data_IF_927020918073
#
_entry.id   IF_927020918073
#
_cell.length_a   1.000
_cell.length_b   1.000
_cell.length_c   1.000
_cell.angle_alpha   90.00
_cell.angle_beta   90.00
_cell.angle_gamma   90.00
#
_symmetry.space_group_name_H-M   'P 1'
#
loop_
_entity.id
_entity.type
_entity.pdbx_description
1 polymer ?
#
# COMPACT_ATOMS: atom_id res chain seq x y z
N UNK A 1 -7.42 1.88 13.12
CA UNK A 1 -6.34 1.93 12.51
C UNK A 1 -6.52 1.24 10.94
N UNK A 2 -6.24 2.28 10.14
CA UNK A 2 -6.32 2.15 8.88
C UNK A 2 -5.04 2.21 7.88
N UNK A 3 -5.20 1.03 6.83
CA UNK A 3 -4.28 0.62 5.91
C UNK A 3 -4.28 1.05 4.43
N UNK A 4 -3.44 1.00 3.93
CA UNK A 4 -2.85 1.62 2.67
C UNK A 4 -2.00 0.06 1.73
N UNK A 5 -2.68 -0.24 0.65
CA UNK A 5 -1.83 -1.11 0.03
C UNK A 5 -1.55 -0.72 -1.31
N UNK A 6 -0.16 -1.09 -1.35
CA UNK A 6 -0.01 -0.03 -3.02
C UNK A 6 0.96 -1.65 -3.45
N UNK A 7 0.13 -2.02 -4.96
CA UNK A 7 0.81 -2.71 -5.61
C UNK A 7 2.02 -2.56 -6.58
N UNK A 8 3.10 -3.15 -6.92
CA UNK A 8 4.32 -2.61 -7.85
C UNK A 8 4.28 -4.07 -8.83
N UNK A 9 4.70 -3.66 -10.18
CA UNK A 9 5.38 -4.35 -11.09
C UNK A 9 6.59 -4.20 -11.43
N UNK A 10 7.74 -4.63 -10.97
CA UNK A 10 9.22 -4.25 -10.90
C UNK A 10 10.02 -5.32 -12.10
N UNK A 11 10.87 -5.11 -12.53
CA UNK A 11 11.70 -6.15 -13.23
C UNK A 11 12.22 -7.41 -12.98
N UNK A 12 12.96 -8.34 -14.07
CA UNK A 12 12.88 -9.24 -13.41
C UNK A 12 14.08 -10.15 -12.48
N UNK A 13 14.86 -8.94 -11.57
CA UNK A 13 15.76 -8.99 -10.82
C UNK A 13 15.05 -8.58 -9.56
N UNK A 14 14.95 -10.01 -8.17
CA UNK A 14 14.53 -9.58 -7.13
C UNK A 14 15.55 -8.40 -6.31
N UNK A 15 16.53 -8.09 -6.91
CA UNK A 15 17.80 -6.35 -6.45
C UNK A 15 17.30 -5.23 -6.95
N UNK A 16 16.56 -5.00 -8.48
CA UNK A 16 15.91 -4.34 -8.81
C UNK A 16 14.27 -4.23 -8.22
N UNK A 17 13.77 -5.24 -8.36
CA UNK A 17 12.13 -4.57 -7.28
C UNK A 17 12.70 -4.08 -6.06
N UNK A 18 13.47 -4.95 -5.63
CA UNK A 18 14.38 -4.49 -3.43
C UNK A 18 14.52 -2.70 -3.73
N UNK A 19 15.03 -2.64 -4.96
CA UNK A 19 15.41 -0.79 -4.92
C UNK A 19 14.50 -0.17 -5.18
N UNK A 20 13.55 -0.82 -6.22
CA UNK A 20 12.00 0.11 -6.39
C UNK A 20 10.78 0.40 -5.39
N UNK A 21 10.96 -0.81 -4.64
CA UNK A 21 10.00 -0.42 -3.60
C UNK A 21 10.56 0.05 -2.37
N UNK A 22 12.14 0.21 -2.41
CA UNK A 22 12.97 1.50 -1.10
C UNK A 22 12.25 2.62 -1.55
N UNK A 23 12.78 2.85 -2.89
CA UNK A 23 12.24 4.21 -3.15
C UNK A 23 10.43 4.52 -3.56
N UNK A 24 9.37 3.62 -3.16
CA UNK A 24 8.49 3.75 -3.31
C UNK A 24 7.80 4.10 -1.45
N UNK A 25 8.44 3.29 -0.89
CA UNK A 25 8.38 3.54 0.61
C UNK A 25 9.08 5.38 1.21
N UNK A 26 10.23 5.48 0.32
CA UNK A 26 10.61 6.90 0.86
C UNK A 26 9.79 7.79 0.20
N UNK A 27 8.76 7.68 -1.09
CA UNK A 27 8.27 8.48 -1.65
C UNK A 27 7.01 8.57 -0.66
N UNK A 28 5.98 7.71 0.15
CA UNK A 28 5.52 7.36 1.01
C UNK A 28 5.89 8.27 2.06
N UNK A 29 6.96 7.88 2.98
CA UNK A 29 7.11 8.47 4.26
C UNK A 29 7.77 10.29 3.69
N UNK A 30 7.80 10.63 2.49
CA UNK A 30 7.83 11.79 2.19
C UNK A 30 6.36 12.97 2.16
N UNK A 31 5.61 11.87 2.06
CA UNK A 31 4.08 12.62 1.68
C UNK A 31 3.29 12.38 2.65
N UNK A 32 3.67 11.34 3.87
CA UNK A 32 3.16 10.95 5.27
C UNK A 32 3.78 11.26 6.14
N UNK A 33 3.37 12.37 7.32
CA UNK A 33 4.26 12.64 8.16
C UNK A 33 4.55 11.57 9.32
N UNK A 34 5.94 11.86 9.58
CA UNK A 34 6.69 10.30 10.55
C UNK A 34 6.02 9.86 11.81
N UNK A 35 5.16 11.57 12.23
CA UNK A 35 4.36 11.51 13.30
C UNK A 35 3.11 10.30 13.41
N UNK A 36 2.48 10.18 12.10
CA UNK A 36 1.49 9.70 11.69
C UNK A 36 1.38 8.38 10.55
N UNK A 37 2.51 7.92 10.43
CA UNK A 37 2.88 6.51 10.15
C UNK A 37 2.89 5.83 11.54
N UNK A 38 1.79 4.60 11.14
CA UNK A 38 2.37 3.69 12.39
C UNK A 38 3.50 2.44 11.94
N UNK A 39 3.08 1.61 11.19
CA UNK A 39 4.37 0.70 10.20
C UNK A 39 4.36 1.15 8.98
N UNK A 40 5.15 0.34 8.62
CA UNK A 40 4.96 -0.10 6.87
C UNK A 40 5.88 -1.44 7.04
N UNK A 41 5.37 -2.01 5.95
CA UNK A 41 5.71 -3.73 5.60
C UNK A 41 5.74 -3.43 4.30
N UNK A 42 6.80 -4.30 3.59
CA UNK A 42 7.24 -4.69 2.00
C UNK A 42 7.22 -6.23 2.02
N UNK A 43 6.53 -6.61 1.43
CA UNK A 43 6.40 -7.43 0.70
C UNK A 43 7.01 -8.12 -0.51
N UNK A 44 8.06 -8.65 -0.78
CA UNK A 44 8.63 -8.75 -2.22
C UNK A 44 8.67 -10.16 -2.42
N UNK A 45 8.28 -10.34 -3.87
CA UNK A 45 7.97 -11.46 -4.65
C UNK A 45 6.83 -12.66 -4.26
N UNK A 46 6.91 -13.84 -3.80
CA UNK A 46 5.67 -14.76 -4.34
C UNK A 46 5.46 -14.89 -2.80
N UNK A 47 4.39 -14.62 -2.29
CA UNK A 47 4.76 -15.08 -0.69
C UNK A 47 4.49 -16.61 -0.27
N UNK A 48 5.86 -16.98 0.20
CA UNK A 48 6.07 -18.90 0.39
C UNK A 48 5.02 -19.89 0.64
N UNK A 49 3.93 -18.87 1.25
CA UNK A 49 2.57 -19.75 1.32
C UNK A 49 1.70 -20.59 0.30
N UNK A 50 1.50 -21.67 -0.79
CA UNK A 50 0.75 -22.11 -1.26
C UNK A 50 -0.48 -21.84 -0.75
N UNK A 51 -1.24 -21.47 -0.03
CA UNK A 51 -2.30 -21.54 0.69
C UNK A 51 -3.58 -20.28 -0.01
N UNK A 52 -3.14 -19.47 -0.65
CA UNK A 52 -3.61 -17.90 -0.97
C UNK A 52 -3.87 -18.28 -2.75
N UNK A 53 -3.80 -19.36 -3.32
CA UNK A 53 -4.17 -18.97 -4.83
C UNK A 53 -5.98 -19.43 -5.28
N UNK A 54 -6.82 -19.21 -3.99
CA UNK A 54 -7.83 -19.17 -4.10
C UNK A 54 -8.99 -18.17 -4.71
N UNK A 55 -8.57 -17.29 -4.49
CA UNK A 55 -9.37 -15.92 -4.35
C UNK A 55 -8.61 -14.99 -5.46
N UNK A 56 -7.32 -15.12 -5.63
CA UNK A 56 -6.80 -14.07 -6.30
C UNK A 56 -7.16 -14.10 -8.32
N UNK A 57 -8.06 -13.24 -8.59
CA UNK A 57 -8.28 -13.03 -9.60
C UNK A 57 -7.49 -11.82 -10.21
N UNK A 58 -6.40 -12.39 -11.09
CA UNK A 58 -5.54 -11.66 -11.58
C UNK A 58 -3.92 -12.33 -11.87
N UNK A 59 -3.40 -12.39 -12.83
CA UNK A 59 -2.46 -12.41 -13.30
C UNK A 59 -1.41 -12.63 -13.20
N UNK A 60 -0.23 -13.73 -12.83
CA UNK A 60 0.90 -13.73 -12.80
C UNK A 60 1.96 -13.05 -12.18
N UNK A 61 1.83 -13.53 -11.02
CA UNK A 61 2.73 -13.08 -9.51
C UNK A 61 3.81 -13.54 -9.90
N UNK A 62 4.52 -12.34 -10.08
CA UNK A 62 6.34 -12.87 -10.39
C UNK A 62 6.92 -12.45 -9.05
N UNK A 63 8.12 -13.37 -8.68
CA UNK A 63 8.98 -12.58 -8.34
C UNK A 63 9.56 -11.07 -8.50
N UNK A 64 9.19 -10.94 -8.96
CA UNK A 64 9.20 -9.02 -9.71
C UNK A 64 8.44 -8.28 -9.37
N UNK A 65 7.30 -9.00 -8.83
CA UNK A 65 5.95 -8.20 -8.19
C UNK A 65 6.40 -8.12 -6.25
N UNK A 66 5.70 -6.60 -6.21
CA UNK A 66 5.98 -6.23 -4.47
C UNK A 66 4.73 -5.07 -3.85
N UNK A 67 4.47 -5.53 -2.92
CA UNK A 67 3.54 -4.90 -2.11
C UNK A 67 3.32 -4.24 -1.16
N UNK A 68 3.49 -3.15 -0.87
CA UNK A 68 3.57 -2.33 0.26
C UNK A 68 2.18 -2.20 0.98
N UNK A 69 2.16 -2.36 2.23
CA UNK A 69 1.01 -2.02 3.28
C UNK A 69 1.58 -1.04 4.69
N UNK A 70 0.92 0.31 4.20
CA UNK A 70 1.18 1.32 5.15
C UNK A 70 0.17 1.35 6.23
N UNK A 71 0.57 1.62 7.41
CA UNK A 71 -0.27 1.66 8.03
C UNK A 71 -0.35 2.93 9.28
N UNK A 72 -1.63 3.49 9.30
CA UNK A 72 -1.43 5.03 9.93
C UNK A 72 -2.11 4.60 11.40
N UNK A 73 -1.24 5.96 12.22
CA UNK A 73 -2.19 6.16 13.61
C UNK A 73 -3.43 6.81 14.44
N UNK A 74 -3.84 6.02 15.11
CA UNK A 74 -5.23 6.74 14.87
C UNK A 74 -5.65 8.26 15.04
N UNK A 75 -4.72 8.80 14.77
CA UNK A 75 -4.95 10.75 14.64
C UNK A 75 -4.26 10.95 13.86
N UNK A 76 -4.00 10.13 12.52
CA UNK A 76 -3.57 10.30 11.49
C UNK A 76 -4.62 11.52 10.55
N UNK A 77 -4.06 12.56 9.56
CA UNK A 77 -4.89 13.59 9.11
C UNK A 77 -5.61 12.76 7.90
N UNK A 78 -6.28 12.72 7.21
CA UNK A 78 -7.37 12.63 6.15
C UNK A 78 -6.39 11.43 4.74
N UNK A 79 -6.85 9.92 5.44
CA UNK A 79 -6.28 9.03 4.42
C UNK A 79 -6.25 9.00 2.89
N UNK A 80 -7.62 9.73 2.68
CA UNK A 80 -7.88 9.63 1.24
C UNK A 80 -6.68 11.20 0.88
N UNK A 81 -6.45 11.84 1.25
CA UNK A 81 -5.85 12.95 0.93
C UNK A 81 -3.73 12.76 0.80
N UNK A 82 -3.65 10.79 1.62
CA UNK A 82 -2.28 10.93 1.43
C UNK A 82 -2.73 9.73 0.22
N UNK A 83 -3.73 9.44 0.11
CA UNK A 83 -3.80 8.15 -1.33
C UNK A 83 -4.45 9.17 -2.63
N UNK A 84 -4.62 10.09 -2.57
CA UNK A 84 -4.65 11.12 -3.63
C UNK A 84 -3.51 11.49 -4.04
N UNK A 85 -2.25 11.89 -3.18
CA UNK A 85 -0.71 12.35 -3.01
C UNK A 85 -0.24 11.31 -4.19
N UNK A 86 0.03 10.04 -2.95
CA UNK A 86 0.80 9.14 -3.54
C UNK A 86 0.22 8.41 -5.01
N UNK A 87 -1.15 8.77 -5.54
CA UNK A 87 -1.84 7.98 -6.90
C UNK A 87 -1.32 9.44 -7.50
N UNK A 88 -1.17 10.68 -7.44
CA UNK A 88 -0.46 11.54 -8.35
C UNK A 88 0.97 11.91 -8.77
N UNK A 89 1.65 10.95 -7.52
CA UNK A 89 2.70 11.44 -7.44
C UNK A 89 3.87 10.26 -7.85
N UNK A 90 3.02 8.86 -7.72
CA UNK A 90 4.04 7.63 -8.50
C UNK A 90 3.94 7.28 -9.74
N UNK A 91 3.00 7.61 -10.39
CA UNK A 91 2.97 7.77 -12.08
C UNK A 91 4.32 8.98 -12.57
N UNK A 92 4.18 9.59 -11.65
CA UNK A 92 5.71 10.62 -12.24
C UNK A 92 7.22 10.68 -11.80
N UNK A 93 7.04 10.07 -10.70
CA UNK A 93 8.43 9.32 -10.27
C UNK A 93 9.05 7.72 -10.20
N UNK A 94 7.86 7.16 -11.03
CA UNK A 94 8.01 5.91 -11.35
C UNK A 94 7.66 5.14 -12.65
N UNK A 95 7.39 5.69 -13.54
CA UNK A 95 7.00 6.18 -15.31
C UNK A 95 6.91 4.40 -15.67
N UNK A 96 8.44 4.23 -15.33
CA UNK A 96 8.66 2.55 -16.01
C UNK A 96 8.10 1.39 -14.93
N UNK A 97 7.06 1.61 -13.90
CA UNK A 97 6.29 0.56 -13.39
C UNK A 97 5.31 1.04 -12.93
N UNK A 98 4.41 -0.57 -12.67
CA UNK A 98 2.95 -0.80 -12.78
C UNK A 98 2.29 -0.35 -11.03
N UNK A 99 1.84 1.02 -10.71
CA UNK A 99 1.70 1.02 -9.36
C UNK A 99 0.32 1.30 -9.15
N UNK A 100 -0.30 -0.13 -8.41
CA UNK A 100 -2.12 -0.01 -8.06
C UNK A 100 -2.18 -0.12 -6.85
N UNK A 101 -3.80 0.45 -6.93
CA UNK A 101 -4.14 0.88 -5.49
C UNK A 101 -5.54 -0.04 -5.26
N UNK A 102 -5.51 -1.13 -4.51
CA UNK A 102 -6.38 -2.11 -4.71
C UNK A 102 -7.94 -1.37 -4.56
N UNK A 103 -9.12 -2.28 -4.59
CA UNK A 103 -10.50 -1.31 -4.13
C UNK A 103 -10.53 -1.20 -2.60
N UNK A 104 -9.87 -2.48 -1.70
CA UNK A 104 -10.27 -2.70 -0.29
C UNK A 104 -8.70 -1.50 0.10
N UNK A 105 -8.32 -1.08 -0.47
CA UNK A 105 -7.44 0.17 0.12
C UNK A 105 -8.04 1.57 0.10
N UNK A 106 -8.94 2.20 -0.19
CA UNK A 106 -9.56 3.31 0.21
C UNK A 106 -10.59 2.56 0.77
N UNK A 107 -10.52 3.27 2.11
CA UNK A 107 -11.35 3.31 3.01
C UNK A 107 -11.99 1.93 3.90
N UNK A 108 -11.16 1.23 5.09
CA UNK A 108 -12.28 0.96 5.77
C UNK A 108 -13.17 2.04 6.84
N UNK A 109 -14.08 2.85 6.19
CA UNK A 109 -15.43 3.34 6.85
C UNK A 109 -15.87 2.26 8.16
N UNK A 110 -15.40 1.69 8.78
CA UNK A 110 -15.85 1.42 9.80
C UNK A 110 -15.88 2.44 10.74
N UNK A 111 -16.27 3.86 10.57
CA UNK A 111 -16.47 4.64 11.57
C UNK A 111 -17.93 3.93 12.73
N UNK A 112 -17.63 2.79 13.14
CA UNK A 112 -18.48 2.07 13.97
C UNK A 112 -19.19 3.48 14.75
N UNK A 113 -19.82 3.99 14.17
CA UNK A 113 -20.75 4.90 14.21
C UNK A 113 -22.33 4.39 15.12
N UNK A 114 -22.30 3.24 15.60
CA UNK A 114 -23.29 2.45 16.23
C UNK A 114 -23.63 3.57 17.82
N UNK A 115 -24.22 4.77 17.82
CA UNK A 115 -25.56 4.68 18.42
C UNK A 115 -25.83 4.18 19.46
N UNK A 116 -25.15 4.60 20.73
CA UNK A 116 -25.96 6.20 21.53
C UNK A 116 -25.47 6.57 22.45
N UNK A 117 -25.27 7.45 22.75
CA UNK A 117 -25.54 8.32 24.00
C UNK A 117 -26.96 8.14 24.22
N UNK A 118 -27.68 7.61 25.49
CA UNK A 118 -28.70 8.41 25.88
C UNK A 118 -28.70 7.65 27.67
N UNK A 119 -28.85 9.17 28.18
CA UNK A 119 -28.65 9.17 29.31
C UNK A 119 -29.25 8.06 30.76
#
# INVERSE_FOLDING_TARGET
>A
MDCMHIRTRAGTRIEETARTVDQIEQMIRQIIPANQVQMIIDNLGIPYSGINTTYNNTRTMSPADGDILVSLKENHGPTEKFVEAIRARAPHDFPDIEVWFPPADIVSQIKDKNLRAEL
#
